data_IF_732510956531
#
_entry.id   IF_732510956531
#
_cell.length_a   1.000
_cell.length_b   1.000
_cell.length_c   1.000
_cell.angle_alpha   90.00
_cell.angle_beta   90.00
_cell.angle_gamma   90.00
#
_symmetry.space_group_name_H-M   'P 1'
#
loop_
_entity.id
_entity.type
_entity.pdbx_description
1 polymer ?
#
# COMPACT_ATOMS: atom_id res chain seq x y z
N UNK A 1 -2.19 9.01 15.12
CA UNK A 1 -1.47 8.59 13.93
C UNK A 1 0.32 7.86 14.88
N UNK A 2 0.15 6.89 13.84
CA UNK A 2 1.34 6.39 14.09
C UNK A 2 2.31 5.41 13.03
N UNK A 3 4.11 5.88 13.18
CA UNK A 3 4.95 5.63 12.56
C UNK A 3 5.15 3.59 12.26
N UNK A 4 5.61 3.60 11.33
CA UNK A 4 5.84 2.31 10.54
C UNK A 4 7.69 1.81 10.94
N UNK A 5 8.08 1.41 11.91
CA UNK A 5 9.05 0.06 12.07
C UNK A 5 8.97 -0.90 12.51
N UNK A 6 9.44 -1.66 11.87
CA UNK A 6 9.32 -3.36 12.19
C UNK A 6 11.04 -3.81 13.27
N UNK A 7 12.08 -2.98 12.58
CA UNK A 7 13.19 -3.11 13.83
C UNK A 7 13.91 -1.85 13.33
N UNK A 8 15.00 -1.93 14.75
CA UNK A 8 16.11 -0.73 14.17
C UNK A 8 17.16 -1.17 14.06
N UNK A 9 18.14 -0.25 13.55
CA UNK A 9 19.51 -0.94 13.35
C UNK A 9 20.56 0.06 13.91
N UNK A 10 21.74 -0.71 14.43
CA UNK A 10 22.40 -0.98 14.97
C UNK A 10 23.42 0.50 14.53
N UNK A 11 23.82 1.76 14.97
CA UNK A 11 24.40 2.89 13.84
C UNK A 11 25.76 2.60 14.51
N UNK A 12 26.09 2.08 15.49
CA UNK A 12 27.66 1.96 15.52
C UNK A 12 28.67 1.15 14.55
N UNK A 13 27.75 0.16 14.03
CA UNK A 13 27.98 -0.49 12.98
C UNK A 13 28.14 -0.31 11.57
N UNK A 14 27.79 1.15 11.33
CA UNK A 14 28.05 1.79 10.04
C UNK A 14 28.72 3.01 10.10
N UNK A 15 29.52 2.93 9.01
CA UNK A 15 29.97 3.86 8.37
C UNK A 15 29.54 5.21 8.18
N UNK A 16 28.15 5.37 8.13
CA UNK A 16 28.12 6.30 8.16
C UNK A 16 26.13 6.13 8.27
N UNK A 17 25.60 7.25 9.16
CA UNK A 17 24.35 7.03 9.85
C UNK A 17 23.76 8.63 9.56
N UNK A 18 23.21 8.82 8.78
CA UNK A 18 22.24 9.94 8.44
C UNK A 18 20.52 10.23 9.08
N UNK A 19 20.48 8.87 9.70
CA UNK A 19 18.97 8.45 9.45
C UNK A 19 18.03 9.17 10.65
N UNK A 20 16.88 9.25 11.05
CA UNK A 20 16.79 9.82 12.12
C UNK A 20 16.63 9.07 13.07
N UNK A 21 16.16 7.68 13.04
CA UNK A 21 15.89 6.54 14.19
C UNK A 21 16.87 5.49 14.13
N UNK A 22 17.29 5.01 15.07
CA UNK A 22 17.77 3.38 15.34
C UNK A 22 17.38 2.52 16.54
N UNK A 23 18.57 1.63 16.73
CA UNK A 23 17.71 0.19 17.74
C UNK A 23 16.97 0.83 18.75
N UNK A 24 17.65 2.10 19.17
CA UNK A 24 17.21 2.40 20.68
C UNK A 24 15.63 3.21 20.80
N UNK A 25 15.54 3.14 19.49
CA UNK A 25 14.05 3.97 19.35
C UNK A 25 12.49 2.71 19.21
N UNK A 26 11.81 3.19 20.40
CA UNK A 26 10.74 1.97 20.28
C UNK A 26 9.17 2.53 19.49
N UNK A 27 8.95 1.76 18.78
CA UNK A 27 8.13 1.65 17.66
C UNK A 27 7.24 0.54 18.28
N UNK A 28 5.90 0.64 17.90
CA UNK A 28 4.62 -0.33 18.17
C UNK A 28 4.27 -0.59 16.32
N UNK A 29 4.06 -1.75 16.08
CA UNK A 29 3.43 -2.33 14.94
C UNK A 29 2.12 -1.40 14.92
N UNK A 30 2.27 -1.17 13.51
CA UNK A 30 0.75 -0.16 13.55
C UNK A 30 -0.31 -0.51 13.60
N UNK A 31 -0.64 -2.29 12.60
CA UNK A 31 -1.57 -2.55 12.87
C UNK A 31 -2.43 -3.05 14.36
N UNK A 32 -0.82 -4.04 14.59
CA UNK A 32 -1.83 -4.28 16.47
C UNK A 32 -1.88 -3.18 17.54
N UNK A 33 -1.28 -2.07 17.28
CA UNK A 33 -1.51 -0.78 18.12
C UNK A 33 -3.10 -0.58 17.66
N UNK A 34 -3.38 -0.56 16.86
CA UNK A 34 -4.73 -0.49 16.05
C UNK A 34 -5.86 -0.98 16.76
N UNK A 35 -5.38 -1.84 16.29
CA UNK A 35 -6.59 -3.81 16.91
C UNK A 35 -6.70 -3.45 18.56
N UNK A 36 -6.01 -2.83 19.29
CA UNK A 36 -5.94 -2.64 20.59
C UNK A 36 -6.73 -1.38 21.42
N UNK A 37 -5.95 -0.03 19.52
CA UNK A 37 -6.59 0.83 20.36
C UNK A 37 -8.00 1.08 20.28
N UNK A 38 -8.54 -0.13 18.88
CA UNK A 38 -10.01 0.33 18.17
C UNK A 38 -10.75 -0.69 19.43
N UNK A 39 -10.40 -1.40 20.22
CA UNK A 39 -11.31 -1.96 21.26
C UNK A 39 -11.58 -1.34 21.99
N UNK A 40 -10.77 -0.08 22.52
CA UNK A 40 -10.66 0.90 23.82
C UNK A 40 -11.41 2.00 23.31
N UNK A 41 -11.46 2.28 21.84
CA UNK A 41 -11.74 3.55 21.34
C UNK A 41 -13.31 3.48 20.51
N UNK A 42 -14.58 4.36 20.53
CA UNK A 42 -15.11 4.69 19.86
C UNK A 42 -15.32 5.26 18.41
N UNK A 43 -14.49 7.03 18.33
CA UNK A 43 -14.49 8.14 17.58
C UNK A 43 -13.40 8.43 16.96
N UNK A 44 -12.31 7.74 17.60
CA UNK A 44 -10.57 8.13 16.91
C UNK A 44 -10.28 7.66 15.54
N UNK A 45 -10.06 8.33 14.67
CA UNK A 45 -9.57 7.74 13.32
C UNK A 45 -8.62 6.99 13.72
N UNK A 46 -7.86 6.25 12.88
CA UNK A 46 -6.38 5.40 12.55
C UNK A 46 -5.88 5.31 11.48
N UNK A 47 -4.67 6.13 11.29
CA UNK A 47 -3.90 6.87 10.53
C UNK A 47 -2.41 5.97 10.58
N UNK A 48 -2.00 5.24 9.81
CA UNK A 48 -0.19 4.84 9.41
C UNK A 48 0.50 6.18 9.13
N UNK A 49 1.43 7.20 9.48
CA UNK A 49 1.98 8.42 9.28
C UNK A 49 3.32 7.57 9.00
N UNK A 50 4.02 6.78 7.99
CA UNK A 50 3.03 6.14 7.16
C UNK A 50 3.64 5.01 7.57
N UNK A 51 3.27 3.67 6.80
CA UNK A 51 3.54 2.58 6.53
C UNK A 51 4.33 2.37 5.75
N UNK A 52 5.53 1.56 5.64
CA UNK A 52 6.31 0.99 4.41
C UNK A 52 5.56 -0.21 3.66
N UNK A 53 4.64 -0.05 2.90
CA UNK A 53 4.61 -0.87 1.70
C UNK A 53 5.14 -1.42 1.23
N UNK A 54 6.07 -1.05 0.75
CA UNK A 54 7.29 -1.87 0.05
C UNK A 54 8.13 -2.91 0.86
N UNK A 55 7.81 -3.07 2.19
CA UNK A 55 8.71 -4.15 2.72
C UNK A 55 7.98 -4.92 3.10
N UNK A 56 6.62 -4.88 2.64
CA UNK A 56 5.55 -5.58 3.54
C UNK A 56 4.87 -6.94 2.30
N UNK A 57 4.71 -7.78 3.04
CA UNK A 57 3.55 -8.68 2.06
C UNK A 57 2.52 -8.09 2.01
N UNK A 58 1.62 -8.08 0.57
CA UNK A 58 0.85 -6.93 -0.02
C UNK A 58 -0.40 -7.37 0.60
N UNK A 59 -0.88 -9.09 0.35
CA UNK A 59 -2.01 -9.99 1.25
C UNK A 59 -2.13 -9.93 2.65
N UNK A 60 -1.08 -9.60 3.24
CA UNK A 60 -0.77 -9.79 4.56
C UNK A 60 -1.96 -8.06 5.49
N UNK A 61 -1.18 -6.98 4.47
CA UNK A 61 -1.43 -5.57 4.84
C UNK A 61 -2.85 -5.58 4.42
N UNK A 62 -3.18 -6.55 3.42
CA UNK A 62 -5.14 -6.30 2.91
C UNK A 62 -5.62 -6.70 4.07
N UNK A 63 -5.56 -7.97 4.47
CA UNK A 63 -6.14 -8.75 5.24
C UNK A 63 -5.68 -7.93 6.53
N UNK A 64 -5.24 -7.39 7.42
CA UNK A 64 -4.49 -6.64 8.08
C UNK A 64 -5.11 -5.32 8.42
N UNK A 65 -5.12 -4.43 7.07
CA UNK A 65 -5.91 -3.71 7.28
C UNK A 65 -7.56 -3.44 6.78
N UNK A 66 -8.00 -4.52 6.32
CA UNK A 66 -9.59 -4.64 6.21
C UNK A 66 -9.89 -5.42 8.09
N UNK A 67 -9.43 -6.14 8.33
CA UNK A 67 -9.80 -6.80 9.99
C UNK A 67 -9.72 -4.89 10.82
N UNK A 68 -8.92 -3.97 11.03
CA UNK A 68 -8.36 -3.05 11.50
C UNK A 68 -9.96 -2.40 11.02
N UNK A 69 -9.87 -1.93 10.18
CA UNK A 69 -11.41 -1.34 9.62
C UNK A 69 -12.55 -2.03 9.98
N UNK A 70 -12.87 -3.43 9.68
CA UNK A 70 -14.08 -3.73 10.48
C UNK A 70 -13.93 -3.46 12.02
N UNK A 71 -13.35 -3.98 12.35
CA UNK A 71 -13.19 -4.34 14.00
C UNK A 71 -13.28 -2.47 14.51
N UNK A 72 -13.19 -1.42 14.15
CA UNK A 72 -13.42 -0.03 14.22
C UNK A 72 -14.20 0.56 13.41
N UNK A 73 -14.85 -0.06 12.70
CA UNK A 73 -15.69 0.60 12.10
C UNK A 73 -15.84 1.33 10.78
N UNK A 74 -14.74 1.24 10.51
CA UNK A 74 -14.49 2.44 9.10
C UNK A 74 -13.74 3.55 9.21
N UNK A 75 -12.88 3.52 10.68
CA UNK A 75 -11.87 4.41 10.79
C UNK A 75 -10.75 4.26 10.47
N UNK A 76 -10.02 3.70 9.48
CA UNK A 76 -8.73 3.15 9.14
C UNK A 76 -8.78 4.17 8.16
N UNK A 77 -7.55 4.98 7.63
CA UNK A 77 -6.90 5.72 6.58
C UNK A 77 -5.70 4.94 6.67
N UNK A 78 -4.96 4.18 5.44
CA UNK A 78 -3.92 4.01 5.48
C UNK A 78 -3.00 4.84 4.89
N UNK A 79 -2.02 5.47 5.54
CA UNK A 79 -0.63 6.38 5.08
C UNK A 79 0.32 5.72 4.61
N UNK A 80 0.65 5.68 3.44
CA UNK A 80 1.59 4.53 2.78
C UNK A 80 2.92 5.69 2.07
N UNK A 81 4.06 4.60 2.67
CA UNK A 81 5.36 5.45 1.89
C UNK A 81 6.98 4.44 1.55
N UNK A 82 7.41 4.48 1.09
CA UNK A 82 8.52 3.59 0.15
C UNK A 82 9.48 3.17 1.21
N UNK A 83 9.72 4.29 2.61
CA UNK A 83 10.49 3.90 3.63
C UNK A 83 12.06 4.20 2.52
N UNK A 84 13.06 4.10 3.81
CA UNK A 84 13.96 4.41 3.54
C UNK A 84 15.74 3.57 4.41
N UNK A 85 15.02 2.55 5.03
CA UNK A 85 15.88 1.62 5.80
C UNK A 85 15.76 0.31 5.09
N UNK A 86 17.39 0.51 4.28
CA UNK A 86 17.56 -1.08 3.84
C UNK A 86 17.55 -2.23 4.42
N UNK A 87 17.86 -2.14 5.74
CA UNK A 87 18.21 -3.11 6.56
C UNK A 87 16.22 -4.18 7.20
N UNK A 88 15.20 -3.32 6.92
CA UNK A 88 14.10 -3.65 7.06
C UNK A 88 13.54 -4.14 5.80
N UNK A 89 13.97 -3.64 4.57
CA UNK A 89 13.84 -4.81 3.86
C UNK A 89 14.65 -6.10 3.78
N UNK A 90 16.01 -5.70 4.09
CA UNK A 90 16.56 -7.38 3.93
C UNK A 90 16.12 -8.25 4.56
N UNK A 91 15.92 -8.33 5.99
CA UNK A 91 14.61 -8.89 7.21
C UNK A 91 13.58 -9.27 6.81
N UNK A 92 12.74 -8.32 6.24
CA UNK A 92 11.58 -8.88 5.66
C UNK A 92 11.41 -9.19 3.79
N UNK A 93 12.94 -9.84 3.93
CA UNK A 93 12.98 -10.57 1.83
C UNK A 93 12.87 -9.49 1.20
N UNK A 94 12.46 -8.03 0.96
CA UNK A 94 12.41 -7.79 -0.21
C UNK A 94 13.36 -7.05 -0.57
N UNK A 95 13.39 -6.91 -1.86
CA UNK A 95 14.79 -6.18 -2.96
C UNK A 95 14.65 -4.55 -2.49
N UNK A 96 15.59 -3.84 -1.97
CA UNK A 96 15.45 -2.19 -1.32
C UNK A 96 14.92 -1.20 -2.99
N UNK A 97 15.86 -2.33 -3.91
CA UNK A 97 16.11 -0.96 -5.43
C UNK A 97 14.72 -0.97 -5.67
N UNK A 98 14.05 -1.54 -5.70
CA UNK A 98 12.52 -2.08 -6.59
C UNK A 98 11.26 -1.54 -5.93
N UNK A 99 11.61 -0.68 -5.16
CA UNK A 99 10.47 -0.82 -3.36
C UNK A 99 9.74 0.31 -4.29
N UNK A 100 9.42 1.34 -4.86
CA UNK A 100 8.59 2.45 -5.25
C UNK A 100 7.72 1.79 -6.10
N UNK A 101 8.08 0.95 -7.51
CA UNK A 101 7.92 0.45 -8.51
C UNK A 101 6.99 -1.02 -7.47
N UNK A 102 7.10 -1.07 -6.76
CA UNK A 102 6.79 -2.44 -6.07
C UNK A 102 5.35 -2.40 -5.70
N UNK A 103 5.80 -1.08 -4.77
CA UNK A 103 4.52 0.00 -3.98
C UNK A 103 3.35 0.80 -5.28
N UNK A 104 4.07 0.97 -6.13
CA UNK A 104 3.11 0.99 -7.01
C UNK A 104 1.81 0.25 -7.64
N UNK A 105 2.05 -1.44 -8.03
CA UNK A 105 2.03 -2.69 -8.06
C UNK A 105 1.36 -3.01 -6.79
N UNK A 106 1.43 -2.91 -5.85
CA UNK A 106 0.74 -3.14 -4.77
C UNK A 106 -0.69 -2.33 -4.09
N UNK A 107 -0.48 -1.06 -4.67
CA UNK A 107 -1.70 0.19 -4.67
C UNK A 107 -2.39 -0.59 -5.17
N UNK A 108 -2.70 -1.10 -6.34
CA UNK A 108 -3.68 -1.93 -7.34
C UNK A 108 -4.23 -3.06 -6.69
N UNK A 109 -3.68 -3.69 -6.60
CA UNK A 109 -3.20 -5.26 -5.36
C UNK A 109 -4.68 -4.91 -4.33
N UNK A 110 -3.77 -3.90 -3.51
CA UNK A 110 -4.59 -3.53 -2.74
C UNK A 110 -6.10 -3.25 -2.75
N UNK A 111 -6.42 -2.57 -3.86
CA UNK A 111 -7.48 -1.73 -4.16
C UNK A 111 -8.60 -3.06 -4.76
N UNK A 112 -7.95 -3.98 -5.28
CA UNK A 112 -8.31 -5.06 -5.55
C UNK A 112 -9.23 -6.30 -4.73
N UNK A 113 -7.94 -6.25 -3.34
CA UNK A 113 -8.64 -7.28 -2.36
C UNK A 113 -9.76 -6.73 -1.66
N UNK A 114 -9.69 -5.13 -1.68
CA UNK A 114 -10.66 -4.67 -0.53
C UNK A 114 -12.15 -4.72 -1.35
N UNK A 115 -12.16 -4.66 -2.58
CA UNK A 115 -13.23 -4.22 -3.23
C UNK A 115 -13.91 -5.85 -4.22
N UNK A 116 -12.86 -6.84 -4.22
CA UNK A 116 -13.78 -7.75 -4.62
C UNK A 116 -13.51 -9.19 -3.99
N UNK A 117 -14.52 -10.19 -3.74
CA UNK A 117 -14.78 -10.90 -3.43
C UNK A 117 -13.47 -12.33 -3.67
N UNK A 118 -13.72 -11.86 -5.34
CA UNK A 118 -12.23 -12.63 -5.77
C UNK A 118 -11.22 -11.92 -7.04
N UNK A 119 -10.06 -12.32 -7.00
CA UNK A 119 -9.21 -11.46 -7.76
C UNK A 119 -7.99 -12.15 -7.96
N UNK A 120 -8.35 -12.23 -9.31
CA UNK A 120 -6.95 -12.58 -10.49
C UNK A 120 -6.27 -11.64 -10.87
N UNK A 121 -4.70 -11.56 -10.11
CA UNK A 121 -3.56 -10.63 -10.34
C UNK A 121 -2.43 -10.73 -11.11
N UNK A 122 -1.98 -10.64 -12.30
CA UNK A 122 -0.54 -10.76 -12.78
C UNK A 122 0.35 -10.35 -12.58
N UNK A 123 0.91 -9.59 -12.12
CA UNK A 123 1.82 -8.38 -11.92
C UNK A 123 3.03 -8.91 -11.74
N UNK A 124 4.17 -7.56 -11.78
CA UNK A 124 5.34 -8.28 -11.86
C UNK A 124 6.24 -8.59 -10.83
N UNK A 125 5.45 -8.18 -9.77
CA UNK A 125 5.86 -8.73 -8.37
C UNK A 125 4.58 -9.70 -7.72
N UNK A 126 3.45 -9.45 -7.88
CA UNK A 126 2.59 -10.33 -7.37
C UNK A 126 1.58 -10.96 -8.47
N UNK A 127 1.38 -11.81 -7.91
CA UNK A 127 0.54 -12.82 -8.62
C UNK A 127 -0.61 -13.36 -7.45
N UNK A 128 -1.69 -13.43 -7.92
CA UNK A 128 -2.89 -13.93 -7.26
C UNK A 128 -4.16 -14.60 -7.91
N UNK A 129 -4.08 -16.03 -7.78
CA UNK A 129 -5.00 -16.70 -9.02
C UNK A 129 -6.19 -17.05 -7.92
N UNK A 130 -7.69 -16.84 -8.43
CA UNK A 130 -8.82 -16.56 -8.03
C UNK A 130 -8.86 -16.68 -6.97
N UNK A 131 -8.32 -15.77 -5.79
CA UNK A 131 -8.70 -15.85 -4.87
C UNK A 131 -8.75 -14.43 -3.88
N UNK A 132 -9.63 -14.38 -2.70
CA UNK A 132 -9.72 -13.19 -2.09
C UNK A 132 -10.03 -13.01 -0.64
N UNK A 133 -9.70 -11.89 0.23
CA UNK A 133 -9.41 -11.89 1.40
C UNK A 133 -10.96 -11.41 1.97
N UNK A 134 -11.02 -12.14 3.10
CA UNK A 134 -12.68 -12.54 3.71
C UNK A 134 -12.24 -11.99 5.44
N UNK A 135 -13.00 -11.01 6.32
CA UNK A 135 -13.88 -9.71 5.56
C UNK A 135 -13.54 -9.00 4.65
N UNK A 136 -14.18 -8.69 4.07
CA UNK A 136 -13.98 -7.31 3.00
C UNK A 136 -14.20 -6.23 4.09
N UNK A 137 -13.71 -5.35 4.44
CA UNK A 137 -13.46 -4.36 4.59
C UNK A 137 -14.90 -3.09 4.80
N UNK A 138 -15.10 -2.61 5.75
CA UNK A 138 -16.45 -1.81 5.44
C UNK A 138 -15.86 -0.24 4.35
N UNK A 139 -15.11 -0.30 4.68
CA UNK A 139 -14.84 1.02 3.43
C UNK A 139 -13.88 0.23 2.09
N UNK A 140 -14.86 0.09 1.29
CA UNK A 140 -14.50 -0.08 0.39
C UNK A 140 -14.45 0.75 -1.25
N UNK A 141 -13.05 1.07 -1.50
CA UNK A 141 -12.15 0.61 -0.70
C UNK A 141 -11.35 1.66 0.72
N UNK A 142 -10.52 0.93 1.64
CA UNK A 142 -10.51 1.63 2.64
C UNK A 142 -9.24 2.88 1.85
N UNK A 143 -9.55 4.04 2.19
CA UNK A 143 -8.78 5.27 1.76
C UNK A 143 -7.22 5.00 2.16
N UNK A 144 -6.55 5.52 1.15
CA UNK A 144 -4.98 5.31 0.88
C UNK A 144 -4.61 6.68 0.75
N UNK A 145 -3.20 7.15 1.79
CA UNK A 145 -2.89 8.51 1.86
C UNK A 145 -1.54 8.59 1.35
N UNK A 146 -1.19 9.31 0.41
CA UNK A 146 0.62 8.81 0.07
C UNK A 146 1.47 9.90 0.92
N UNK A 147 2.55 9.77 1.09
CA UNK A 147 3.40 10.45 2.38
C UNK A 147 4.84 10.81 1.01
N UNK A 148 5.17 12.14 0.96
CA UNK A 148 6.52 12.26 0.43
C UNK A 148 5.89 13.97 -0.05
N UNK A 149 7.46 14.62 -0.36
CA UNK A 149 7.28 16.16 -0.64
C UNK A 149 8.57 16.08 -2.23
N UNK A 150 8.43 15.28 -2.87
CA UNK A 150 8.91 15.28 -3.90
C UNK A 150 8.23 15.53 -4.77
N UNK A 151 8.64 16.24 -6.58
CA UNK A 151 7.80 16.60 -7.10
C UNK A 151 7.38 15.09 -7.80
N UNK A 152 7.87 13.83 -8.25
CA UNK A 152 7.54 12.66 -8.88
C UNK A 152 6.37 12.17 -7.71
N UNK A 153 6.40 12.61 -6.81
CA UNK A 153 5.50 11.60 -5.59
C UNK A 153 4.59 13.06 -5.41
N UNK A 154 4.63 13.61 -6.14
CA UNK A 154 3.57 14.87 -5.64
C UNK A 154 2.51 14.21 -7.35
N UNK A 155 3.30 14.00 -8.56
CA UNK A 155 2.28 13.56 -8.95
C UNK A 155 1.67 12.82 -8.96
N UNK A 156 1.95 11.59 -8.40
CA UNK A 156 1.66 9.97 -7.90
C UNK A 156 0.69 10.02 -7.12
N UNK A 157 0.56 11.13 -6.29
CA UNK A 157 -0.29 11.51 -5.01
C UNK A 157 -1.58 11.51 -5.39
N UNK A 158 -1.45 12.95 -6.57
CA UNK A 158 -2.91 12.81 -7.26
C UNK A 158 -3.21 11.81 -8.37
N UNK A 159 -2.67 11.06 -8.90
CA UNK A 159 -2.75 9.79 -10.05
C UNK A 159 -3.57 8.81 -8.66
N UNK A 160 -2.92 8.12 -7.15
CA UNK A 160 -3.41 6.81 -7.12
C UNK A 160 -3.81 7.12 -5.73
N UNK A 161 -3.74 8.07 -4.79
CA UNK A 161 -4.33 7.96 -3.43
C UNK A 161 -5.39 8.98 -3.09
N UNK A 162 -5.87 8.81 -1.98
CA UNK A 162 -7.18 9.61 -1.83
C UNK A 162 -7.34 10.53 -0.73
N UNK A 163 -5.76 11.04 -0.23
CA UNK A 163 -5.09 12.12 0.62
C UNK A 163 -3.40 12.19 0.52
N UNK A 164 -3.06 12.78 0.92
CA UNK A 164 -1.82 13.29 1.18
C UNK A 164 -1.28 13.40 2.48
N UNK A 165 0.42 13.20 2.64
CA UNK A 165 0.79 13.45 3.84
C UNK A 165 2.16 14.03 3.69
N UNK A 166 1.80 15.91 3.68
CA UNK A 166 2.93 16.60 3.20
C UNK A 166 4.28 16.31 4.17
N UNK A 167 5.36 15.82 3.56
CA UNK A 167 6.52 16.15 4.46
C UNK A 167 7.68 17.11 4.39
N UNK A 168 7.58 18.38 4.64
CA UNK A 168 8.49 19.63 4.26
C UNK A 168 8.37 20.91 5.20
N UNK A 169 8.62 21.28 5.52
CA UNK A 169 8.53 22.53 6.18
C UNK A 169 7.42 23.53 5.92
N UNK A 170 6.58 23.68 6.94
CA UNK A 170 5.77 25.27 7.35
C UNK A 170 6.16 26.30 6.33
N UNK A 171 6.95 26.19 5.27
CA UNK A 171 7.53 27.62 4.95
C UNK A 171 6.69 28.08 3.84
N UNK A 172 7.60 29.01 2.91
CA UNK A 172 6.87 29.33 1.96
C UNK A 172 7.07 28.29 0.43
N UNK A 173 7.99 28.02 0.97
CA UNK A 173 8.27 26.65 0.01
C UNK A 173 7.30 25.09 0.02
N UNK A 174 7.30 25.22 1.03
CA UNK A 174 5.75 24.08 1.51
C UNK A 174 4.60 24.66 0.97
N UNK A 175 4.25 26.18 1.06
CA UNK A 175 3.05 26.68 0.54
C UNK A 175 2.95 26.74 -0.60
N UNK A 176 4.35 26.83 -1.01
CA UNK A 176 3.86 26.91 -3.02
C UNK A 176 3.70 24.87 -3.30
N UNK A 177 4.01 24.09 -2.28
CA UNK A 177 4.04 22.63 -3.01
C UNK A 177 2.13 22.17 -2.47
N UNK A 178 1.78 22.92 -0.93
CA UNK A 178 0.45 22.69 -0.97
C UNK A 178 -0.53 23.53 -2.05
N UNK A 179 -0.19 24.49 -2.68
CA UNK A 179 -1.04 25.40 -3.82
C UNK A 179 -0.51 24.46 -4.88
N UNK A 180 0.21 23.92 -5.37
CA UNK A 180 0.45 23.07 -6.32
C UNK A 180 -0.57 21.72 -6.51
N UNK A 181 -0.46 21.39 -5.42
CA UNK A 181 -0.75 19.91 -5.00
C UNK A 181 -2.94 20.10 -5.41
N UNK A 182 -3.24 21.19 -4.36
CA UNK A 182 -4.61 21.65 -4.73
C UNK A 182 -4.61 21.61 -5.85
N UNK A 183 -4.09 22.43 -6.90
CA UNK A 183 -4.52 22.66 -8.45
C UNK A 183 -4.41 21.33 -9.13
N UNK A 184 -3.81 20.14 -8.78
CA UNK A 184 -4.05 19.04 -9.46
C UNK A 184 -5.28 18.25 -9.63
N UNK A 185 -6.14 18.20 -10.58
CA UNK A 185 -7.26 17.15 -10.66
C UNK A 185 -7.09 16.01 -10.09
N UNK A 186 -7.88 16.69 -8.22
CA UNK A 186 -8.40 15.16 -7.77
C UNK A 186 -9.36 14.06 -8.45
N UNK A 187 -9.00 12.76 -8.85
CA UNK A 187 -9.60 11.82 -8.49
C UNK A 187 -10.95 12.08 -7.77
N UNK A 188 -12.23 11.98 -8.28
CA UNK A 188 -13.18 11.66 -7.91
C UNK A 188 -13.64 10.84 -6.61
N UNK A 189 -14.15 10.87 -5.45
CA UNK A 189 -13.60 9.60 -4.74
C UNK A 189 -14.80 9.03 -5.52
N UNK A 190 -14.33 7.57 -5.20
CA UNK A 190 -15.17 6.39 -5.86
C UNK A 190 -15.40 6.28 -7.67
N UNK A 191 -14.84 6.77 -7.90
CA UNK A 191 -14.59 6.57 -9.87
C UNK A 191 -13.21 6.41 -10.15
N UNK A 192 -12.13 5.40 -10.26
CA UNK A 192 -11.85 5.12 -11.55
C UNK A 192 -11.78 3.71 -11.88
N UNK A 193 -11.72 3.54 -13.77
CA UNK A 193 -11.95 2.71 -14.28
C UNK A 193 -10.30 2.01 -14.57
N UNK A 194 -9.99 1.02 -14.36
CA UNK A 194 -9.40 -0.37 -14.74
C UNK A 194 -8.50 0.07 -15.76
N UNK A 195 -7.39 0.93 -15.82
CA UNK A 195 -7.03 1.18 -16.88
C UNK A 195 -5.75 -0.04 -17.41
N UNK A 196 -6.13 -0.95 -17.45
CA UNK A 196 -5.31 -2.01 -18.47
C UNK A 196 -5.21 -1.54 -19.86
N UNK A 197 -3.81 -1.51 -19.81
CA UNK A 197 -3.31 -1.03 -21.04
C UNK A 197 -2.09 -0.69 -21.07
N UNK A 198 -1.09 -0.90 -21.10
CA UNK A 198 0.17 -0.89 -22.09
C UNK A 198 0.51 -2.09 -22.77
N UNK A 199 0.20 -2.17 -23.96
CA UNK A 199 0.01 -3.15 -24.88
C UNK A 199 1.42 -4.61 -24.44
N UNK A 200 0.34 -5.67 -24.55
CA UNK A 200 1.19 -6.70 -24.10
C UNK A 200 0.81 -7.94 -23.89
N UNK A 201 -1.17 -8.08 -23.36
CA UNK A 201 -1.12 -9.39 -22.53
C UNK A 201 -2.58 -10.06 -23.61
N UNK A 202 -2.43 -9.82 -25.10
CA UNK A 202 -3.84 -10.29 -25.55
C UNK A 202 -3.42 -11.47 -26.17
N UNK A 203 -2.31 -12.07 -26.68
CA UNK A 203 -1.84 -13.08 -27.76
C UNK A 203 -1.20 -14.08 -26.50
N UNK A 204 -2.41 -14.80 -25.98
CA UNK A 204 -2.54 -16.30 -25.20
C UNK A 204 -4.14 -16.51 -25.15
N UNK A 205 -4.82 -16.84 -26.08
CA UNK A 205 -6.47 -16.50 -25.78
C UNK A 205 -7.05 -17.76 -26.79
N UNK A 206 -6.19 -17.96 -27.91
CA UNK A 206 -7.16 -18.43 -28.94
C UNK A 206 -6.26 -19.85 -29.80
N UNK A 207 -5.75 -20.41 -28.67
CA UNK A 207 -4.84 -21.77 -29.51
C UNK A 207 -4.86 -22.99 -28.76
N UNK A 208 -6.25 -23.37 -28.04
CA UNK A 208 -6.40 -24.10 -26.98
C UNK A 208 -7.54 -24.63 -26.80
N UNK A 209 -8.54 -24.76 -27.31
CA UNK A 209 -9.91 -25.10 -27.41
C UNK A 209 -10.23 -25.50 -28.97
N UNK A 210 -9.62 -26.87 -29.08
CA UNK A 210 -10.01 -27.76 -30.80
C UNK A 210 -9.42 -28.86 -30.72
N UNK A 211 -9.85 -29.92 -30.23
CA UNK A 211 -9.56 -31.70 -29.52
C UNK A 211 -9.42 -31.71 -28.35
N UNK A 212 -10.49 -32.91 -27.77
CA UNK A 212 -10.69 -33.58 -28.33
C UNK A 212 -11.90 -34.50 -27.22
N UNK A 213 -12.98 -34.69 -27.89
CA UNK A 213 -14.24 -35.54 -26.94
C UNK A 213 -14.45 -36.48 -27.75
N UNK A 214 -13.87 -37.83 -27.28
CA UNK A 214 -14.10 -39.19 -27.44
C UNK A 214 -13.55 -40.14 -26.88
N UNK A 215 -13.94 -40.97 -26.39
CA UNK A 215 -13.58 -41.75 -25.86
C UNK A 215 -12.85 -41.84 -24.40
N UNK A 216 -13.97 -42.59 -22.90
CA UNK A 216 -13.87 -43.94 -23.09
C UNK A 216 -15.31 -44.46 -22.42
N UNK A 217 -16.22 -45.04 -22.87
CA UNK A 217 -17.13 -45.81 -22.06
C UNK A 217 -16.13 -46.88 -22.10
N UNK A 218 -16.02 -47.78 -21.01
CA UNK A 218 -14.97 -49.08 -20.74
C UNK A 218 -15.03 -49.28 -19.04
#
# INVERSE_FOLDING_TARGET
MVFDHVLGADQTKRDVWDRPYNKDDMFHEPFVMFGYLGAITEKIEFTTGVLILGQRQTGLVAKQAAEVDVLTGGRLRLGIGIGWNEVEYEVLGQSFSNRGRRSEEQFDLLRQLWTKETVNFDGRYHKVTDAGINPLPIQRPIPIWLGGGEDRVIKRIGEMSDGWFPQFQPDSAGQEKLAQMRSMPLKPAGTQTISGSKAGYLRNRQAGRLGENSRFLG
#
